data_IF_398731453282
#
_entry.id   IF_398731453282
#
_cell.length_a   1.000
_cell.length_b   1.000
_cell.length_c   1.000
_cell.angle_alpha   90.00
_cell.angle_beta   90.00
_cell.angle_gamma   90.00
#
_symmetry.space_group_name_H-M   'P 1'
#
loop_
_entity.id
_entity.type
_entity.pdbx_description
1 polymer ?
#
# COMPACT_ATOMS: atom_id res chain seq x y z
N UNK A 1 -9.61 -29.71 34.70
CA UNK A 1 -9.17 -28.57 33.87
C UNK A 1 -10.42 -27.56 33.11
N UNK A 2 -10.90 -27.11 33.82
CA UNK A 2 -12.47 -26.33 32.88
C UNK A 2 -11.85 -25.67 31.28
N UNK A 3 -12.81 -26.00 30.82
CA UNK A 3 -13.32 -25.62 29.17
C UNK A 3 -13.07 -23.61 29.45
N UNK A 4 -13.10 -23.52 30.39
CA UNK A 4 -13.18 -21.83 30.44
C UNK A 4 -11.88 -21.71 31.03
N UNK A 5 -11.06 -22.40 31.24
CA UNK A 5 -9.53 -21.97 31.65
C UNK A 5 -8.76 -22.17 30.14
N UNK A 6 -8.98 -22.75 29.83
CA UNK A 6 -8.36 -23.43 28.27
C UNK A 6 -8.68 -22.13 27.16
N UNK A 7 -9.82 -21.94 27.17
CA UNK A 7 -10.18 -20.81 26.36
C UNK A 7 -10.04 -19.45 26.89
N UNK A 8 -8.99 -18.83 27.87
CA UNK A 8 -8.72 -17.92 28.44
C UNK A 8 -7.18 -18.31 28.38
N UNK A 9 -6.42 -19.15 28.49
CA UNK A 9 -4.70 -19.60 28.67
C UNK A 9 -4.55 -19.48 26.90
N UNK A 10 -5.81 -19.96 25.73
CA UNK A 10 -5.71 -19.22 24.44
C UNK A 10 -4.95 -18.48 23.97
N UNK A 11 -6.84 -17.74 24.38
CA UNK A 11 -7.06 -15.94 24.26
C UNK A 11 -5.79 -15.16 24.62
N UNK A 12 -5.04 -15.48 25.68
CA UNK A 12 -3.71 -15.03 26.47
C UNK A 12 -2.51 -15.42 25.28
N UNK A 13 -2.61 -16.35 24.89
CA UNK A 13 -1.30 -16.76 24.29
C UNK A 13 -1.06 -15.88 22.64
N UNK A 14 -2.56 -16.27 22.64
CA UNK A 14 -2.97 -14.88 20.66
C UNK A 14 -2.47 -13.88 21.21
N UNK A 15 -3.48 -13.51 22.25
CA UNK A 15 -2.78 -11.57 22.70
C UNK A 15 -1.41 -11.13 22.71
N UNK A 16 -0.42 -12.32 23.33
CA UNK A 16 1.11 -12.20 23.44
C UNK A 16 1.48 -12.11 22.16
N UNK A 17 1.24 -13.10 21.38
CA UNK A 17 1.52 -13.62 19.95
C UNK A 17 1.35 -12.32 19.00
N UNK A 18 0.46 -11.44 18.87
CA UNK A 18 -0.48 -10.42 18.00
C UNK A 18 0.35 -9.15 18.66
N UNK A 19 0.67 -9.10 19.91
CA UNK A 19 1.75 -8.15 20.38
C UNK A 19 3.34 -8.02 19.90
N UNK A 20 3.46 -9.06 20.09
CA UNK A 20 4.88 -9.60 19.40
C UNK A 20 4.86 -9.65 18.14
N UNK A 21 4.30 -9.36 16.79
CA UNK A 21 3.71 -9.44 15.82
C UNK A 21 3.74 -8.09 15.68
N UNK A 22 3.33 -7.16 16.07
CA UNK A 22 3.20 -5.42 16.03
C UNK A 22 4.40 -5.40 16.46
N UNK A 23 5.37 -5.44 17.34
CA UNK A 23 7.02 -5.13 17.84
C UNK A 23 7.76 -5.36 16.63
N UNK A 24 7.15 -6.55 16.20
CA UNK A 24 8.05 -6.75 15.00
C UNK A 24 7.93 -5.96 13.97
N UNK A 25 6.87 -5.65 13.55
CA UNK A 25 6.13 -4.41 12.55
C UNK A 25 7.00 -3.61 12.40
N UNK A 26 6.55 -2.95 14.05
CA UNK A 26 7.33 -1.51 14.36
C UNK A 26 8.51 -1.33 13.89
N UNK A 27 9.58 -2.31 14.13
CA UNK A 27 11.04 -2.82 14.23
C UNK A 27 11.26 -2.54 12.81
N UNK A 28 10.79 -3.74 11.73
CA UNK A 28 10.97 -3.06 10.42
C UNK A 28 10.72 -1.86 10.13
N UNK A 29 9.84 -1.43 10.72
CA UNK A 29 9.54 0.52 10.27
C UNK A 29 10.54 1.30 10.03
N UNK A 30 10.83 0.99 11.44
CA UNK A 30 12.70 2.05 11.83
C UNK A 30 13.41 1.41 11.36
N UNK A 31 13.77 0.09 10.93
CA UNK A 31 14.94 -0.10 10.49
C UNK A 31 14.92 0.22 8.77
N UNK A 32 13.67 -0.01 8.21
CA UNK A 32 13.35 0.53 6.67
C UNK A 32 13.85 1.82 6.92
N UNK A 33 13.09 2.75 7.55
CA UNK A 33 13.31 4.18 7.39
C UNK A 33 14.73 4.74 7.87
N UNK A 34 15.54 4.03 8.91
CA UNK A 34 16.96 4.19 9.00
C UNK A 34 17.98 3.76 7.67
N UNK A 35 17.25 2.38 7.31
CA UNK A 35 18.82 2.18 6.45
C UNK A 35 17.84 1.48 5.15
N UNK A 36 17.00 1.97 4.59
CA UNK A 36 16.29 1.35 3.35
C UNK A 36 16.10 0.08 3.26
N UNK A 37 15.04 -0.42 2.76
CA UNK A 37 14.29 -1.64 2.05
C UNK A 37 15.38 -2.62 2.03
N UNK A 38 16.47 -2.70 1.46
CA UNK A 38 17.96 -3.64 1.18
C UNK A 38 18.21 -4.21 2.45
N UNK A 39 18.81 -3.40 3.31
CA UNK A 39 19.32 -3.41 4.39
C UNK A 39 18.61 -4.16 5.57
N UNK A 40 17.21 -4.31 5.58
CA UNK A 40 16.42 -4.42 6.22
C UNK A 40 16.05 -6.16 5.73
N UNK A 41 17.14 -7.20 6.44
CA UNK A 41 17.27 -8.31 6.48
C UNK A 41 16.13 -9.06 7.69
N UNK A 42 16.15 -10.20 7.71
CA UNK A 42 15.75 -10.80 9.07
C UNK A 42 16.66 -11.28 10.21
N UNK A 43 17.89 -10.66 9.32
CA UNK A 43 19.08 -10.68 10.70
C UNK A 43 18.83 -9.24 11.23
N UNK A 44 18.71 -8.38 10.57
CA UNK A 44 18.44 -7.09 11.12
C UNK A 44 17.79 -6.77 11.84
N UNK A 45 16.24 -7.56 11.08
CA UNK A 45 14.89 -6.85 12.03
C UNK A 45 15.00 -7.65 13.66
N UNK A 46 15.73 -9.31 13.31
CA UNK A 46 15.45 -10.04 15.21
C UNK A 46 16.87 -9.33 15.71
N UNK A 47 17.82 -8.54 15.76
CA UNK A 47 18.31 -7.99 16.21
C UNK A 47 17.63 -6.69 16.34
N UNK A 48 16.90 -5.64 16.14
CA UNK A 48 16.10 -4.56 15.88
C UNK A 48 15.40 -4.58 17.48
N UNK A 49 14.43 -5.91 17.37
CA UNK A 49 13.11 -6.02 18.30
C UNK A 49 13.90 -6.74 19.22
N UNK A 50 15.59 -7.45 19.59
CA UNK A 50 16.20 -7.89 20.43
C UNK A 50 15.62 -9.44 20.81
N UNK A 51 15.44 -10.26 19.77
CA UNK A 51 14.81 -11.53 19.39
C UNK A 51 15.93 -12.15 18.64
N UNK A 52 15.88 -13.55 19.15
CA UNK A 52 16.61 -14.53 18.13
C UNK A 52 16.40 -14.74 16.92
N UNK A 53 17.04 -14.93 16.37
CA UNK A 53 16.60 -15.55 14.70
C UNK A 53 15.55 -16.71 14.90
N UNK A 54 16.06 -17.61 15.77
CA UNK A 54 15.08 -19.23 15.59
C UNK A 54 13.75 -18.30 16.31
N UNK A 55 13.30 -16.99 17.13
CA UNK A 55 12.61 -16.92 17.87
C UNK A 55 11.36 -16.22 16.26
N UNK A 56 12.39 -15.17 16.08
CA UNK A 56 11.70 -14.68 14.75
C UNK A 56 11.15 -15.91 13.59
N UNK A 57 11.67 -16.46 13.28
CA UNK A 57 10.82 -17.65 12.36
C UNK A 57 9.87 -18.45 12.91
N UNK A 58 9.57 -18.49 14.12
CA UNK A 58 8.08 -18.92 14.53
C UNK A 58 6.64 -17.74 14.10
N UNK A 59 7.37 -16.58 14.04
CA UNK A 59 6.18 -15.28 13.00
C UNK A 59 6.29 -14.80 11.24
N UNK A 60 7.68 -15.19 11.19
CA UNK A 60 7.41 -15.11 9.69
C UNK A 60 8.65 -16.24 9.48
N UNK A 61 8.62 -17.08 8.40
CA UNK A 61 9.38 -17.62 7.34
C UNK A 61 10.37 -17.02 6.62
N UNK A 62 10.19 -15.90 6.05
CA UNK A 62 11.23 -14.84 5.42
C UNK A 62 11.06 -14.12 5.41
N UNK A 63 11.77 -12.83 5.25
CA UNK A 63 12.12 -11.19 5.20
C UNK A 63 10.45 -10.96 4.52
N UNK A 64 10.66 -11.53 3.84
CA UNK A 64 9.38 -10.83 2.33
C UNK A 64 8.51 -10.95 3.14
N UNK A 65 7.71 -12.40 4.09
CA UNK A 65 7.02 -12.75 4.84
C UNK A 65 6.29 -11.12 5.28
N UNK A 66 7.49 -10.58 5.99
CA UNK A 66 7.31 -9.67 7.05
C UNK A 66 6.95 -8.06 5.95
N UNK A 67 7.82 -8.30 5.18
CA UNK A 67 7.61 -7.21 4.23
C UNK A 67 6.34 -7.07 3.62
N UNK A 68 5.46 -7.99 3.52
CA UNK A 68 4.47 -8.36 2.92
C UNK A 68 2.96 -7.71 3.98
N UNK A 69 3.47 -8.07 5.52
CA UNK A 69 2.45 -7.98 6.29
C UNK A 69 2.81 -6.36 6.90
N UNK A 70 3.84 -5.92 6.61
CA UNK A 70 4.10 -4.78 6.86
C UNK A 70 3.33 -3.72 5.48
N UNK A 71 3.45 -3.73 4.00
CA UNK A 71 2.76 -3.49 3.40
C UNK A 71 1.24 -3.10 3.69
N UNK A 72 0.55 -4.71 4.11
CA UNK A 72 -0.61 -4.82 4.41
C UNK A 72 -0.92 -3.61 5.85
N UNK A 73 0.16 -3.58 6.60
CA UNK A 73 -0.25 -2.85 7.80
C UNK A 73 -0.18 -1.02 7.30
N UNK A 74 0.98 -0.84 6.83
CA UNK A 74 0.51 0.50 5.59
C UNK A 74 -0.49 0.82 5.17
N UNK A 75 -0.96 0.18 4.27
CA UNK A 75 -2.17 0.10 3.52
C UNK A 75 -3.30 0.33 4.18
N UNK A 76 -3.51 -0.26 5.71
CA UNK A 76 -4.14 0.09 6.50
C UNK A 76 -4.46 1.61 6.76
N UNK A 77 -3.34 2.11 7.45
CA UNK A 77 -2.87 3.26 7.71
C UNK A 77 -3.49 4.61 6.53
N UNK A 78 -3.16 4.04 5.15
CA UNK A 78 -3.49 4.89 3.64
C UNK A 78 -4.88 4.98 3.50
N UNK A 79 -5.49 3.82 3.90
CA UNK A 79 -7.02 4.24 3.78
C UNK A 79 -7.69 4.66 5.02
N UNK A 80 -7.35 4.76 6.06
CA UNK A 80 -7.90 5.52 6.99
C UNK A 80 -7.48 7.21 6.82
N UNK A 81 -6.44 7.39 6.48
CA UNK A 81 -6.14 8.24 6.35
C UNK A 81 -6.90 9.41 5.03
N UNK A 82 -6.78 8.41 4.02
CA UNK A 82 -7.95 8.73 2.93
C UNK A 82 -9.69 8.75 3.58
N UNK A 83 -10.36 7.97 4.44
CA UNK A 83 -11.45 8.01 4.99
C UNK A 83 -11.56 9.48 5.52
N UNK A 84 -10.56 9.74 6.02
CA UNK A 84 -10.24 11.04 7.51
C UNK A 84 -10.32 12.14 6.74
N UNK A 85 -9.67 12.23 5.79
CA UNK A 85 -9.54 13.22 4.38
C UNK A 85 -10.36 13.78 3.72
N UNK A 86 -11.37 12.72 3.30
CA UNK A 86 -12.70 12.61 2.49
C UNK A 86 -14.17 13.29 3.58
N UNK A 87 -13.75 13.03 5.08
CA UNK A 87 -14.60 13.80 5.98
C UNK A 87 -14.72 14.99 6.48
N UNK A 88 -13.33 16.00 6.25
CA UNK A 88 -13.27 16.51 5.85
C UNK A 88 -13.85 18.11 5.59
N UNK A 89 -14.46 19.01 6.02
CA UNK A 89 -15.83 20.09 5.45
C UNK A 89 -15.18 20.56 4.09
N UNK A 90 -14.13 20.99 4.02
CA UNK A 90 -13.08 21.70 3.02
C UNK A 90 -12.74 20.42 1.81
N UNK A 91 -13.03 18.93 2.05
CA UNK A 91 -13.19 18.18 1.07
C UNK A 91 -13.92 18.34 -0.23
N UNK A 92 -12.93 18.58 -1.52
CA UNK A 92 -13.83 18.68 -2.60
C UNK A 92 -14.33 17.35 -3.07
N UNK A 93 -16.01 16.90 -3.31
CA UNK A 93 -16.19 15.37 -3.72
C UNK A 93 -16.39 15.48 -5.22
N UNK A 94 -16.27 16.27 -5.78
CA UNK A 94 -16.08 15.98 -7.33
C UNK A 94 -15.08 15.18 -7.40
N UNK A 95 -14.63 14.47 -8.95
CA UNK A 95 -13.72 13.60 -9.54
C UNK A 95 -12.14 14.02 -9.16
N UNK A 96 -11.84 15.23 -9.95
CA UNK A 96 -10.78 16.25 -9.63
C UNK A 96 -10.26 15.90 -8.00
N UNK A 97 -10.93 16.52 -7.58
CA UNK A 97 -11.06 16.97 -6.05
C UNK A 97 -10.78 15.85 -5.25
N UNK A 98 -11.51 14.19 -5.84
CA UNK A 98 -11.16 12.89 -5.03
C UNK A 98 -9.56 12.67 -5.38
N UNK A 99 -9.65 12.56 -6.61
CA UNK A 99 -8.13 12.35 -7.05
C UNK A 99 -6.70 13.26 -7.08
N UNK A 100 -6.84 14.27 -6.71
CA UNK A 100 -5.86 15.37 -6.17
C UNK A 100 -6.01 14.45 -4.57
N UNK A 101 -6.60 14.43 -3.48
CA UNK A 101 -6.82 13.99 -2.75
C UNK A 101 -6.03 12.57 -2.65
N UNK A 102 -6.60 11.58 -3.27
CA UNK A 102 -6.05 10.20 -3.66
C UNK A 102 -4.44 10.19 -3.99
N UNK A 103 -4.00 11.03 -4.71
CA UNK A 103 -2.76 11.45 -5.03
C UNK A 103 -2.01 11.88 -3.98
N UNK A 104 -2.55 12.89 -3.37
CA UNK A 104 -1.47 13.78 -1.63
C UNK A 104 -1.63 12.32 -0.78
N UNK A 105 -2.39 11.61 -0.41
CA UNK A 105 -2.49 10.46 0.65
C UNK A 105 -1.13 9.36 0.17
N UNK A 106 -1.68 9.05 -1.26
CA UNK A 106 -0.48 8.08 -1.40
C UNK A 106 0.88 8.85 -1.11
N UNK A 107 1.31 10.28 -1.69
CA UNK A 107 2.43 10.76 -1.46
C UNK A 107 3.04 10.56 0.11
N UNK A 108 1.93 11.04 1.17
CA UNK A 108 1.93 10.93 2.45
C UNK A 108 2.67 9.60 2.77
N UNK A 109 2.24 8.27 2.00
CA UNK A 109 2.79 7.09 1.96
C UNK A 109 3.54 6.55 1.84
N UNK A 110 5.17 7.30 1.39
CA UNK A 110 6.30 6.53 0.90
C UNK A 110 6.20 5.34 1.11
N UNK A 111 6.39 4.87 2.48
CA UNK A 111 6.89 3.58 2.91
C UNK A 111 5.83 2.07 2.06
N UNK A 112 4.27 2.53 1.74
CA UNK A 112 3.14 1.81 1.05
C UNK A 112 4.04 1.88 -0.64
N UNK A 113 3.64 3.04 -0.97
CA UNK A 113 4.46 3.40 -2.37
C UNK A 113 5.89 2.40 -2.95
N UNK A 114 6.71 2.72 -1.92
CA UNK A 114 7.89 1.35 -1.88
C UNK A 114 7.87 0.20 -1.77
N UNK A 115 6.86 -0.30 -1.09
CA UNK A 115 6.47 -1.34 -0.54
C UNK A 115 5.72 -2.19 -1.61
N UNK A 116 4.97 -1.50 -2.31
CA UNK A 116 3.92 -1.57 -3.64
C UNK A 116 4.66 -1.94 -4.91
N UNK A 117 5.72 -1.36 -4.94
CA UNK A 117 6.80 -1.19 -6.16
C UNK A 117 7.48 -2.33 -6.37
N UNK A 118 7.88 -3.28 -4.89
CA UNK A 118 8.55 -4.04 -5.18
C UNK A 118 7.78 -5.49 -4.88
N UNK A 119 6.31 -5.21 -5.01
CA UNK A 119 5.49 -6.65 -4.31
C UNK A 119 5.70 -7.59 -5.27
N UNK A 120 5.63 -7.89 -6.59
CA UNK A 120 6.09 -8.97 -7.73
C UNK A 120 6.87 -9.46 -7.40
N UNK A 121 7.88 -9.14 -7.11
CA UNK A 121 9.56 -9.66 -6.67
C UNK A 121 9.44 -10.16 -5.27
N UNK A 122 8.69 -9.42 -4.78
CA UNK A 122 9.06 -9.99 -2.86
C UNK A 122 8.44 -10.96 -2.85
N UNK A 123 6.34 -11.23 -3.93
CA UNK A 123 5.80 -12.14 -3.58
C UNK A 123 6.45 -13.47 -4.13
N UNK A 124 6.54 -13.81 -5.39
CA UNK A 124 6.55 -14.49 -6.54
C UNK A 124 7.97 -15.41 -6.09
N UNK A 125 9.04 -15.33 -5.51
CA UNK A 125 10.35 -15.87 -5.24
C UNK A 125 10.60 -16.41 -3.58
N UNK A 126 9.77 -15.84 -3.08
CA UNK A 126 10.34 -16.16 -1.34
C UNK A 126 9.07 -16.86 -0.18
N UNK A 127 8.23 -17.06 -0.98
CA UNK A 127 6.73 -17.29 0.15
C UNK A 127 6.22 -18.74 -0.88
N UNK A 128 5.73 -19.56 0.17
CA UNK A 128 4.87 -20.56 0.08
C UNK A 128 3.67 -20.31 -0.83
N UNK A 129 2.91 -21.12 -1.41
CA UNK A 129 1.47 -21.08 -2.29
C UNK A 129 0.77 -20.44 -1.65
N UNK A 130 0.40 -20.93 0.28
CA UNK A 130 -0.45 -20.86 1.14
C UNK A 130 -0.23 -19.25 1.45
N UNK A 131 0.99 -19.32 1.91
CA UNK A 131 1.31 -17.27 2.13
C UNK A 131 0.68 -16.55 0.93
N UNK A 132 1.81 -16.99 -0.64
CA UNK A 132 0.29 -16.35 -1.27
C UNK A 132 -0.84 -16.19 -1.28
N UNK A 133 -1.33 -16.82 -1.23
CA UNK A 133 -3.33 -16.98 -1.08
C UNK A 133 -3.30 -16.04 -0.29
N UNK A 134 -2.62 -16.30 1.09
CA UNK A 134 -3.56 -15.52 2.46
C UNK A 134 -3.36 -13.95 1.88
N UNK A 135 -2.05 -13.35 1.44
CA UNK A 135 -1.62 -12.12 0.90
C UNK A 135 -2.35 -11.81 0.74
N UNK A 136 -3.33 -12.55 -0.89
CA UNK A 136 -3.99 -11.60 -1.92
C UNK A 136 -5.24 -11.42 -1.10
N UNK A 137 -5.79 -12.79 -0.58
CA UNK A 137 -6.90 -12.48 0.16
C UNK A 137 -7.14 -10.81 0.67
N UNK A 138 -6.18 -10.97 1.56
CA UNK A 138 -5.74 -9.84 2.43
C UNK A 138 -5.45 -8.54 1.68
N UNK A 139 -5.30 -8.70 0.52
CA UNK A 139 -4.77 -7.82 -0.43
C UNK A 139 -6.50 -7.47 -0.91
N UNK A 140 -6.87 -7.74 -1.49
CA UNK A 140 -8.36 -8.12 -2.04
C UNK A 140 -9.29 -7.16 -0.82
N UNK A 141 -9.36 -7.92 0.67
CA UNK A 141 -10.08 -7.32 1.09
C UNK A 141 -9.88 -5.50 1.24
N UNK A 142 -8.41 -5.33 1.84
CA UNK A 142 -8.14 -4.06 1.26
C UNK A 142 -8.81 -2.92 0.32
N UNK A 143 -8.32 -3.61 -0.74
CA UNK A 143 -9.09 -3.36 -2.19
C UNK A 143 -10.72 -2.99 -2.10
N UNK A 144 -11.53 -3.50 -1.48
CA UNK A 144 -12.94 -3.85 -1.25
C UNK A 144 -13.22 -2.28 -0.35
N UNK A 145 -12.52 -2.78 0.90
CA UNK A 145 -12.69 -1.51 1.94
C UNK A 145 -12.50 0.30 1.18
N UNK A 146 -11.41 0.34 0.53
CA UNK A 146 -11.00 1.28 -0.22
C UNK A 146 -12.08 1.76 -1.44
N UNK A 147 -12.61 0.68 -1.94
CA UNK A 147 -13.69 0.60 -3.08
C UNK A 147 -14.98 1.38 -2.34
N UNK A 148 -15.39 0.13 -1.51
CA UNK A 148 -16.55 1.30 -0.61
C UNK A 148 -16.38 2.56 0.02
N UNK A 149 -15.14 3.24 0.19
CA UNK A 149 -15.17 4.28 0.78
C UNK A 149 -15.19 5.52 -0.53
N UNK A 150 -14.80 4.82 -1.58
CA UNK A 150 -14.96 5.54 -2.91
C UNK A 150 -16.45 5.83 -3.56
N UNK A 151 -17.20 4.52 -3.59
CA UNK A 151 -18.11 4.45 -3.96
C UNK A 151 -19.24 5.48 -3.20
N UNK A 152 -19.07 5.47 -1.81
CA UNK A 152 -19.69 6.36 -0.85
C UNK A 152 -19.02 8.24 -1.00
N UNK A 153 -17.85 8.44 -1.42
CA UNK A 153 -17.60 9.36 -2.43
C UNK A 153 -18.40 9.58 -3.81
N UNK A 154 -18.18 8.64 -4.14
CA UNK A 154 -18.73 9.28 -6.17
C UNK A 154 -19.72 7.77 -6.26
N UNK A 155 -21.20 8.34 -5.77
CA UNK A 155 -22.27 7.79 -5.79
C UNK A 155 -22.99 6.96 -7.14
N UNK A 156 -22.18 7.52 -8.47
CA UNK A 156 -22.09 7.76 -9.85
C UNK A 156 -21.88 6.30 -10.04
N UNK A 157 -20.38 6.00 -9.69
CA UNK A 157 -19.83 4.79 -9.40
C UNK A 157 -20.31 3.65 -8.77
N UNK A 158 -20.19 2.43 -9.95
CA UNK A 158 -20.39 1.23 -9.41
C UNK A 158 -19.37 0.80 -8.10
N UNK A 159 -19.56 -0.64 -7.61
CA UNK A 159 -18.86 -0.92 -6.54
C UNK A 159 -17.56 -1.93 -7.71
N UNK A 160 -17.86 -2.71 -8.68
CA UNK A 160 -17.01 -3.24 -9.63
C UNK A 160 -15.93 -2.27 -10.39
N UNK A 161 -16.52 -0.76 -10.64
CA UNK A 161 -15.84 0.49 -11.02
C UNK A 161 -14.91 0.83 -9.89
N UNK A 162 -15.70 0.86 -8.36
CA UNK A 162 -14.29 1.21 -7.70
C UNK A 162 -13.33 0.26 -7.27
N UNK A 163 -13.65 -0.67 -7.30
CA UNK A 163 -12.72 -1.90 -7.31
C UNK A 163 -11.49 -1.79 -7.98
N UNK A 164 -12.24 -1.58 -9.75
CA UNK A 164 -11.40 -1.53 -10.97
C UNK A 164 -10.22 -0.29 -10.70
N UNK A 165 -10.75 0.70 -10.27
CA UNK A 165 -10.14 2.48 -10.12
C UNK A 165 -8.98 1.72 -8.68
N UNK A 166 -9.41 1.09 -8.07
CA UNK A 166 -8.33 1.01 -6.61
C UNK A 166 -7.13 0.09 -7.11
N UNK A 167 -7.51 -0.90 -7.90
CA UNK A 167 -6.47 -1.79 -8.83
C UNK A 167 -5.82 -0.84 -9.33
N UNK A 168 -6.43 -0.27 -10.20
CA UNK A 168 -5.45 0.46 -11.36
C UNK A 168 -4.51 1.71 -10.72
N UNK A 169 -5.25 2.43 -9.49
CA UNK A 169 -4.29 3.24 -8.73
C UNK A 169 -3.17 2.59 -8.39
N UNK A 170 -3.15 1.07 -7.58
CA UNK A 170 -2.31 0.18 -7.14
C UNK A 170 -0.55 0.09 -8.59
N UNK A 171 -1.80 -0.38 -9.37
CA UNK A 171 -0.71 -0.43 -10.50
C UNK A 171 0.26 0.86 -10.74
N UNK A 172 -0.16 1.81 -11.20
CA UNK A 172 -0.19 3.30 -11.48
C UNK A 172 1.42 3.30 -10.48
N UNK A 173 0.40 3.72 -9.24
CA UNK A 173 1.92 3.77 -7.76
C UNK A 173 2.65 2.92 -7.97
N UNK A 174 2.84 1.76 -8.54
CA UNK A 174 4.06 0.72 -8.29
C UNK A 174 4.53 0.92 -9.33
N UNK A 175 4.36 1.31 -10.37
CA UNK A 175 5.27 1.89 -12.16
C UNK A 175 5.73 3.22 -11.86
N UNK A 176 4.83 4.45 -11.37
CA UNK A 176 5.25 5.49 -11.24
C UNK A 176 6.33 5.72 -9.81
N UNK A 177 6.12 5.09 -8.90
CA UNK A 177 7.01 5.52 -7.42
C UNK A 177 8.41 5.20 -7.94
N UNK A 178 8.81 4.13 -8.24
CA UNK A 178 10.79 4.13 -8.69
C UNK A 178 10.82 4.62 -9.75
N UNK A 179 9.88 5.90 -10.57
CA UNK A 179 10.46 7.06 -11.95
C UNK A 179 10.49 7.92 -10.62
N UNK A 180 10.14 8.51 -9.64
CA UNK A 180 10.42 9.32 -8.55
C UNK A 180 12.46 9.96 -8.46
N UNK A 181 12.65 10.53 -8.93
CA UNK A 181 13.97 10.96 -9.01
C UNK A 181 14.39 11.38 -7.35
N UNK A 182 15.01 10.25 -6.41
CA UNK A 182 15.31 10.58 -4.93
C UNK A 182 16.50 10.66 -5.31
N UNK A 183 17.17 10.04 -5.97
CA UNK A 183 19.04 9.84 -5.40
C UNK A 183 19.65 10.72 -6.11
N UNK A 184 21.05 11.40 -5.52
CA UNK A 184 21.37 12.39 -5.87
C UNK A 184 21.83 12.64 -7.20
N UNK A 185 22.72 11.19 -8.01
CA UNK A 185 23.01 11.36 -9.45
C UNK A 185 21.64 11.76 -10.24
N UNK A 186 20.55 10.77 -10.06
CA UNK A 186 19.11 11.06 -10.98
C UNK A 186 18.68 12.42 -11.21
N UNK A 187 18.74 13.01 -9.55
CA UNK A 187 18.58 14.59 -9.65
C UNK A 187 19.64 15.21 -10.52
N UNK A 188 20.95 15.08 -10.02
CA UNK A 188 21.48 16.10 -11.06
C UNK A 188 21.62 15.71 -12.21
N UNK A 189 21.19 14.16 -12.76
CA UNK A 189 21.05 14.31 -14.51
C UNK A 189 19.43 15.11 -14.80
N UNK A 190 18.57 15.18 -14.33
CA UNK A 190 17.42 16.26 -14.57
C UNK A 190 17.60 17.79 -14.69
N UNK A 191 18.82 17.51 -14.27
CA UNK A 191 19.51 19.20 -14.17
C UNK A 191 19.78 19.49 -15.98
N UNK A 192 20.56 18.46 -16.74
CA UNK A 192 20.37 18.69 -18.07
C UNK A 192 19.40 19.20 -18.98
N UNK A 193 19.38 20.46 -19.85
CA UNK A 193 18.30 20.94 -20.22
C UNK A 193 17.87 19.69 -20.92
N UNK A 194 17.94 18.75 -22.09
CA UNK A 194 17.56 17.95 -23.00
C UNK A 194 16.40 16.66 -21.93
N UNK A 195 16.68 16.64 -20.93
CA UNK A 195 15.98 15.67 -19.77
C UNK A 195 15.16 16.56 -19.11
N UNK A 196 15.23 17.88 -19.11
CA UNK A 196 13.66 18.46 -18.09
C UNK A 196 12.28 18.19 -18.14
N UNK A 197 11.93 17.48 -19.37
CA UNK A 197 10.85 16.97 -19.63
C UNK A 197 10.64 15.69 -18.81
N UNK A 198 11.63 15.12 -18.24
CA UNK A 198 11.69 13.76 -17.51
C UNK A 198 11.70 14.59 -16.10
N UNK A 199 11.49 15.14 -15.87
CA UNK A 199 10.68 15.88 -14.33
C UNK A 199 9.45 15.49 -13.87
N UNK A 200 9.16 14.69 -13.20
CA UNK A 200 8.14 14.26 -13.04
C UNK A 200 7.63 14.44 -11.48
N UNK A 201 6.79 15.56 -11.62
CA UNK A 201 5.69 15.59 -10.21
C UNK A 201 4.95 14.68 -9.63
N UNK A 202 5.48 13.86 -8.87
CA UNK A 202 4.67 12.57 -8.47
C UNK A 202 3.25 12.96 -8.21
N UNK A 203 2.77 14.03 -7.46
CA UNK A 203 1.65 13.83 -6.83
C UNK A 203 0.48 14.67 -7.95
N UNK A 204 1.33 15.57 -8.78
CA UNK A 204 0.42 15.71 -10.15
C UNK A 204 -0.22 14.69 -11.14
N UNK A 205 0.80 14.34 -11.22
CA UNK A 205 1.09 12.83 -11.98
C UNK A 205 0.17 12.12 -11.89
N UNK A 206 -0.02 11.39 -10.87
CA UNK A 206 -0.61 10.49 -10.01
C UNK A 206 -2.03 11.10 -10.03
N UNK A 207 -2.26 11.92 -9.77
CA UNK A 207 -3.66 12.89 -9.54
C UNK A 207 -4.79 13.19 -11.24
N UNK A 208 -3.61 13.47 -11.96
CA UNK A 208 -4.16 13.33 -13.68
C UNK A 208 -4.61 11.62 -14.24
N UNK A 209 -3.27 10.65 -13.52
CA UNK A 209 -3.67 9.47 -13.65
C UNK A 209 -5.18 8.66 -13.00
N UNK A 210 -5.07 9.42 -11.75
CA UNK A 210 -6.63 8.87 -10.96
C UNK A 210 -7.83 9.41 -11.76
N UNK A 211 -7.89 11.08 -11.92
CA UNK A 211 -8.79 11.53 -12.30
C UNK A 211 -9.52 10.78 -13.64
N UNK A 212 -8.23 10.36 -14.70
CA UNK A 212 -8.54 9.53 -16.47
C UNK A 212 -8.87 8.47 -16.04
N UNK A 213 -8.56 7.79 -14.87
CA UNK A 213 -8.90 6.13 -14.43
C UNK A 213 -10.50 6.23 -14.50
N UNK A 214 -10.91 7.15 -12.67
CA UNK A 214 -12.11 7.53 -12.29
C UNK A 214 -13.09 7.61 -13.70
N UNK A 215 -12.77 8.78 -14.37
CA UNK A 215 -13.50 9.30 -15.67
C UNK A 215 -13.92 7.82 -17.41
N UNK A 216 -12.50 7.64 -16.99
CA UNK A 216 -12.90 6.55 -18.18
C UNK A 216 -13.67 5.38 -17.52
N UNK A 217 -13.67 5.03 -15.92
CA UNK A 217 -14.41 3.97 -15.82
C UNK A 217 -15.82 4.63 -15.99
N UNK A 218 -16.69 5.73 -15.37
CA UNK A 218 -17.50 5.95 -15.19
C UNK A 218 -17.63 6.59 -16.64
N UNK A 219 -17.39 6.53 -17.69
CA UNK A 219 -17.72 6.49 -19.25
C UNK A 219 -18.40 5.44 -20.11
N UNK A 220 -17.59 4.61 -19.21
CA UNK A 220 -17.68 2.54 -19.78
C UNK A 220 -18.99 2.53 -19.18
N UNK A 221 -19.11 2.58 -17.48
CA UNK A 221 -20.37 2.10 -16.89
C UNK A 221 -21.38 3.13 -17.53
N UNK A 222 -21.35 4.26 -18.22
CA UNK A 222 -22.63 5.07 -18.68
C UNK A 222 -22.83 4.22 -20.42
N UNK A 223 -21.72 3.57 -21.08
CA UNK A 223 -21.82 3.24 -22.72
C UNK A 223 -21.68 4.38 -23.23
N UNK A 224 -20.32 5.28 -22.58
CA UNK A 224 -20.57 6.27 -23.93
C UNK A 224 -19.20 5.55 -24.39
N UNK A 225 -19.32 6.02 -25.78
CA UNK A 225 -18.89 5.54 -26.92
C UNK A 225 -17.96 6.76 -27.55
N UNK A 226 -16.70 6.44 -28.02
CA UNK A 226 -15.99 7.92 -28.51
C UNK A 226 -16.08 7.64 -29.66
N UNK A 227 -16.57 9.04 -30.60
CA UNK A 227 -16.40 9.39 -31.52
C UNK A 227 -15.21 9.23 -32.23
N UNK A 228 -14.47 8.37 -32.78
CA UNK A 228 -12.85 8.21 -33.18
C UNK A 228 -13.06 8.91 -34.97
N UNK A 229 -13.04 10.13 -35.14
CA UNK A 229 -12.89 9.92 -36.55
C UNK A 229 -11.81 10.11 -37.16
#
# INVERSE_FOLDING_TARGET
>A
MTEKSKAYQRARTAEHFAEREKMILTSTRILMDREGIENTSLSAVAREVGLAKSSLYRYYESREQILVALLQEEADRMIADFEKSLSEPKSQRDLTGIAKLWAKVCFAHPRLCLLASQLSPILEHNLSTQRIVEAKLQFLHRHRKMAEILTAALPHMSEAGALAAVQYVFTIVAGLWPMKADRKNSLAALEHPELAHLKMNFEDTLASAIELCLLGILAKEQNWEPVLE
#
